data_IF_721228790200
#
_entry.id   IF_721228790200
#
_cell.length_a   1.000
_cell.length_b   1.000
_cell.length_c   1.000
_cell.angle_alpha   90.00
_cell.angle_beta   90.00
_cell.angle_gamma   90.00
#
_symmetry.space_group_name_H-M   'P 1'
#
loop_
_entity.id
_entity.type
_entity.pdbx_description
1 polymer ?
#
# COMPACT_ATOMS: atom_id res chain seq x y z
N UNK A 1 17.51 0.11 22.29
CA UNK A 1 17.48 0.76 20.51
C UNK A 1 17.92 1.94 20.85
N UNK A 2 19.17 2.49 20.04
CA UNK A 2 19.27 3.59 20.42
C UNK A 2 18.56 4.71 19.76
N UNK A 3 17.97 5.76 20.24
CA UNK A 3 17.21 7.11 19.86
C UNK A 3 18.27 7.96 19.34
N UNK A 4 18.12 8.83 18.34
CA UNK A 4 18.80 9.87 18.03
C UNK A 4 18.19 11.12 19.38
N UNK A 5 18.68 12.55 19.26
CA UNK A 5 18.90 13.04 20.28
C UNK A 5 17.17 13.96 20.25
N UNK A 6 16.48 13.57 18.99
CA UNK A 6 15.28 14.28 18.79
C UNK A 6 13.89 12.92 19.06
N UNK A 7 14.41 12.00 19.42
CA UNK A 7 13.58 10.84 20.20
C UNK A 7 13.42 9.83 19.22
N UNK A 8 13.86 9.55 17.92
CA UNK A 8 13.61 8.60 16.71
C UNK A 8 14.03 7.39 16.62
N UNK A 9 13.77 6.28 16.44
CA UNK A 9 14.26 5.34 16.33
C UNK A 9 15.59 5.27 15.00
N UNK A 10 16.70 4.84 16.03
CA UNK A 10 18.40 4.57 14.80
C UNK A 10 18.20 3.28 14.12
N UNK A 11 17.91 3.22 12.86
CA UNK A 11 18.21 2.40 12.26
C UNK A 11 19.56 1.48 12.39
N UNK A 12 19.71 -0.16 12.47
CA UNK A 12 21.02 -0.42 12.98
C UNK A 12 21.41 -0.18 11.44
N UNK A 13 23.40 0.13 11.49
CA UNK A 13 24.11 -0.03 10.41
C UNK A 13 24.03 -0.69 9.51
N UNK A 14 23.52 -2.02 10.57
CA UNK A 14 23.91 -3.90 9.34
C UNK A 14 22.66 -4.45 10.45
N UNK A 15 21.99 -5.13 9.77
CA UNK A 15 20.68 -6.41 10.45
C UNK A 15 20.94 -7.39 8.77
N UNK A 16 19.57 -8.08 9.28
CA UNK A 16 18.82 -8.85 8.26
C UNK A 16 18.04 -8.30 7.69
N UNK A 17 17.82 -8.68 6.10
CA UNK A 17 16.86 -7.70 5.50
C UNK A 17 15.27 -7.04 6.12
N UNK A 18 14.80 -7.71 6.77
CA UNK A 18 13.60 -7.77 7.53
C UNK A 18 13.98 -6.51 8.55
N UNK A 19 14.77 -7.25 9.65
CA UNK A 19 14.82 -5.69 10.88
C UNK A 19 15.58 -4.34 9.94
N UNK A 20 15.96 -4.93 8.78
CA UNK A 20 16.64 -3.53 8.27
C UNK A 20 15.50 -2.84 7.53
N UNK A 21 14.73 -3.43 6.41
CA UNK A 21 13.66 -2.69 6.17
C UNK A 21 12.39 -2.22 7.11
N UNK A 22 12.21 -3.04 8.29
CA UNK A 22 10.69 -2.70 9.15
C UNK A 22 11.77 -1.63 9.89
N UNK A 23 12.71 -1.54 10.29
CA UNK A 23 13.67 -0.05 11.10
C UNK A 23 13.53 1.13 10.44
N UNK A 24 14.16 0.93 8.91
CA UNK A 24 13.96 2.03 8.05
C UNK A 24 12.46 3.00 8.14
N UNK A 25 11.10 1.87 7.77
CA UNK A 25 10.34 2.24 8.07
C UNK A 25 9.41 2.74 9.32
N UNK A 26 10.03 2.81 10.01
CA UNK A 26 9.71 3.30 11.67
C UNK A 26 10.86 4.33 12.11
N UNK A 27 11.72 4.76 11.04
CA UNK A 27 12.60 5.87 11.24
C UNK A 27 12.02 6.82 10.53
N UNK A 28 11.06 6.12 9.46
CA UNK A 28 10.31 7.24 8.63
C UNK A 28 9.34 7.75 9.13
N UNK A 29 8.86 6.78 9.49
CA UNK A 29 7.31 7.26 10.47
C UNK A 29 7.63 8.14 12.04
N UNK A 30 8.07 7.69 12.27
CA UNK A 30 8.76 8.92 13.28
C UNK A 30 9.31 10.09 12.71
N UNK A 31 9.72 10.48 11.63
CA UNK A 31 10.34 11.68 11.15
C UNK A 31 9.08 12.51 10.95
N UNK A 32 8.24 11.52 9.98
CA UNK A 32 7.17 12.52 9.76
C UNK A 32 6.34 12.99 10.92
N UNK A 33 5.78 12.00 11.96
CA UNK A 33 5.50 12.07 13.10
C UNK A 33 5.78 13.56 13.98
N UNK A 34 7.09 13.43 13.89
CA UNK A 34 8.18 14.78 14.59
C UNK A 34 7.95 16.11 13.64
N UNK A 35 7.99 16.25 12.55
CA UNK A 35 7.72 17.36 11.58
C UNK A 35 6.40 17.64 11.94
N UNK A 36 5.34 17.01 12.19
CA UNK A 36 4.01 17.15 12.85
C UNK A 36 4.14 18.24 14.41
N UNK A 37 4.92 17.55 15.16
CA UNK A 37 4.70 17.88 16.69
C UNK A 37 5.07 19.66 17.09
N UNK A 38 4.38 19.78 17.55
CA UNK A 38 3.78 21.36 18.37
C UNK A 38 3.38 22.36 17.40
N UNK A 39 3.12 21.69 16.40
CA UNK A 39 2.57 22.70 14.94
C UNK A 39 0.74 22.79 15.30
N UNK A 40 0.51 24.03 15.08
CA UNK A 40 -0.77 24.08 15.02
C UNK A 40 -1.28 24.16 13.94
N UNK A 41 -2.87 23.95 14.27
CA UNK A 41 -4.09 23.78 12.96
C UNK A 41 -3.71 24.66 12.08
N UNK A 42 -3.78 25.55 12.38
CA UNK A 42 -3.49 26.76 10.77
C UNK A 42 -2.17 26.47 10.50
N UNK A 43 -1.14 25.73 10.94
CA UNK A 43 0.44 25.40 10.53
C UNK A 43 0.46 24.29 9.65
N UNK A 44 -0.60 23.17 9.61
CA UNK A 44 -0.77 22.01 9.01
C UNK A 44 -1.41 22.01 8.07
N UNK A 45 -2.40 23.16 7.56
CA UNK A 45 -3.02 23.63 6.74
C UNK A 45 -2.06 24.47 5.43
N UNK A 46 -1.40 24.70 5.98
CA UNK A 46 -0.32 25.67 4.75
C UNK A 46 -0.27 25.02 3.91
N UNK A 47 0.07 25.26 2.38
CA UNK A 47 0.47 24.86 1.24
C UNK A 47 2.06 25.03 1.47
N UNK A 48 2.55 24.02 1.93
CA UNK A 48 4.03 23.83 1.63
C UNK A 48 4.69 24.99 0.72
N UNK A 49 4.80 24.98 -0.86
CA UNK A 49 5.34 25.48 -2.17
C UNK A 49 4.12 25.71 -2.95
N UNK A 50 3.65 27.11 -3.49
CA UNK A 50 2.87 27.16 -4.55
C UNK A 50 4.01 26.95 -5.65
N UNK A 51 3.11 26.23 -6.92
CA UNK A 51 1.24 26.00 -6.86
C UNK A 51 0.97 24.63 -6.54
N UNK A 52 1.62 24.21 -5.34
CA UNK A 52 1.35 22.78 -5.10
C UNK A 52 0.61 23.02 -3.70
N UNK A 53 -0.51 21.71 -3.65
CA UNK A 53 -2.00 22.14 -2.83
C UNK A 53 -1.40 21.51 -1.76
N UNK A 54 0.13 20.77 -1.41
CA UNK A 54 0.35 19.79 -0.63
C UNK A 54 0.77 20.53 0.88
N UNK A 55 -0.02 19.77 1.92
CA UNK A 55 0.19 20.48 3.50
C UNK A 55 0.09 18.57 4.36
N UNK A 56 0.86 19.66 5.78
CA UNK A 56 0.96 18.68 6.11
C UNK A 56 0.12 17.47 6.78
N UNK A 57 -1.33 18.25 6.98
CA UNK A 57 -2.17 17.99 7.60
C UNK A 57 -3.15 16.18 6.39
N UNK A 58 -2.39 16.96 4.98
CA UNK A 58 -3.23 16.03 3.91
C UNK A 58 -2.15 14.99 3.95
N UNK A 59 -0.69 15.35 4.21
CA UNK A 59 0.06 14.24 4.08
C UNK A 59 -0.15 12.92 5.22
N UNK A 60 -0.23 13.69 5.86
CA UNK A 60 -0.74 12.63 7.22
C UNK A 60 -1.58 11.70 7.14
N UNK A 61 -2.71 12.16 6.73
CA UNK A 61 -3.78 11.58 6.02
C UNK A 61 -3.68 10.51 4.76
N UNK A 62 -2.76 11.10 3.82
CA UNK A 62 -2.06 10.23 2.57
C UNK A 62 -1.18 8.83 3.08
N UNK A 63 -0.64 9.11 4.10
CA UNK A 63 0.55 8.50 4.88
C UNK A 63 -0.64 7.19 5.12
N UNK A 64 -1.91 7.52 6.00
CA UNK A 64 -2.59 6.35 6.61
C UNK A 64 -3.66 5.82 5.67
N UNK A 65 -3.79 6.20 4.43
CA UNK A 65 -4.41 5.59 3.57
C UNK A 65 -3.07 4.35 2.47
N UNK A 66 -1.39 5.43 2.57
CA UNK A 66 -0.66 4.26 2.15
C UNK A 66 -0.85 3.16 2.62
N UNK A 67 -0.91 3.07 3.54
CA UNK A 67 -0.44 1.80 5.15
C UNK A 67 -1.79 1.04 5.21
N UNK A 68 -3.24 1.47 4.96
CA UNK A 68 -4.09 0.52 4.62
C UNK A 68 -3.80 0.35 3.11
N UNK A 69 -3.83 0.62 1.94
CA UNK A 69 -3.62 0.12 1.23
C UNK A 69 -2.62 -0.48 0.32
N UNK A 70 -1.61 -0.52 1.24
CA UNK A 70 -0.47 -1.70 0.93
C UNK A 70 -0.50 -2.62 1.98
N UNK A 71 -1.06 -2.55 2.83
CA UNK A 71 -0.63 -3.90 3.96
C UNK A 71 -1.75 -4.52 3.71
N UNK A 72 -3.34 -4.13 3.59
CA UNK A 72 -4.32 -4.42 4.17
C UNK A 72 -5.11 -4.92 2.16
N UNK A 73 -5.06 -3.88 1.59
CA UNK A 73 -5.63 -3.97 0.19
C UNK A 73 -4.57 -5.11 -0.84
N UNK A 74 -3.44 -4.15 -0.67
CA UNK A 74 -2.16 -5.21 -1.64
C UNK A 74 -1.96 -6.39 -1.17
N UNK A 75 -1.16 -6.84 0.18
CA UNK A 75 -0.63 -7.68 0.69
C UNK A 75 -2.03 -8.70 1.56
N UNK A 76 -2.84 -8.01 1.86
CA UNK A 76 -3.47 -8.85 2.73
C UNK A 76 -4.94 -9.54 1.58
N UNK A 77 -4.65 -8.92 0.80
CA UNK A 77 -6.10 -9.32 -0.47
C UNK A 77 -7.41 -8.70 0.51
N UNK A 78 -7.69 -7.75 1.00
CA UNK A 78 -8.97 -7.42 1.96
C UNK A 78 -9.58 -5.97 1.06
N UNK A 79 -10.96 -6.30 0.67
CA UNK A 79 -11.65 -5.31 0.13
C UNK A 79 -12.01 -4.13 1.16
N UNK A 80 -11.07 -3.13 1.61
CA UNK A 80 -11.39 -1.91 2.44
C UNK A 80 -11.53 -0.68 2.02
N UNK A 81 -12.76 0.08 2.63
CA UNK A 81 -12.86 1.38 2.37
C UNK A 81 -11.88 2.45 2.39
N UNK A 82 -11.55 3.93 1.98
CA UNK A 82 -10.76 4.72 1.94
C UNK A 82 -10.70 5.04 4.21
N UNK A 83 -9.63 5.58 4.08
CA UNK A 83 -9.41 5.46 5.55
C UNK A 83 -10.33 6.60 6.16
N UNK A 84 -11.09 7.34 5.28
CA UNK A 84 -11.22 9.17 5.71
C UNK A 84 -12.56 9.17 4.81
N UNK A 85 -13.03 9.20 3.56
CA UNK A 85 -14.41 9.32 2.93
C UNK A 85 -14.01 9.18 1.85
N UNK A 86 -15.43 8.25 1.44
CA UNK A 86 -15.37 7.86 -0.70
C UNK A 86 -14.92 8.89 -1.70
N UNK A 87 -14.55 9.77 -1.47
CA UNK A 87 -14.42 11.18 -2.26
C UNK A 87 -12.71 11.39 -1.73
N UNK A 88 -12.15 10.78 -1.21
CA UNK A 88 -10.77 11.20 -1.03
C UNK A 88 -10.05 9.85 -0.82
N UNK A 89 -9.83 9.43 -2.03
CA UNK A 89 -9.46 7.74 -2.17
C UNK A 89 -7.39 8.26 -1.84
N UNK A 90 -7.50 9.52 -2.28
CA UNK A 90 -5.38 9.76 -1.85
C UNK A 90 -5.27 9.94 -0.71
N UNK A 91 -6.64 10.46 -0.05
CA UNK A 91 -6.04 11.48 1.63
C UNK A 91 -5.47 12.10 1.38
N UNK A 92 -5.40 13.38 0.54
CA UNK A 92 -5.05 14.48 0.32
C UNK A 92 -5.75 15.68 0.75
N UNK A 93 -7.22 14.98 0.49
CA UNK A 93 -8.41 16.18 0.54
C UNK A 93 -8.75 16.91 2.27
N UNK A 94 -8.81 17.88 2.57
CA UNK A 94 -9.26 18.79 3.73
C UNK A 94 -10.34 18.45 4.48
N UNK A 95 -10.72 18.73 5.79
CA UNK A 95 -12.21 18.56 5.65
C UNK A 95 -12.04 19.80 6.84
N UNK A 96 -12.91 20.64 6.71
CA UNK A 96 -12.55 21.70 8.02
C UNK A 96 -12.80 21.00 9.18
N UNK A 97 -13.74 20.13 9.76
CA UNK A 97 -13.42 19.24 10.98
C UNK A 97 -12.60 18.20 11.26
N UNK A 98 -11.53 18.04 10.33
CA UNK A 98 -10.67 16.92 11.04
C UNK A 98 -9.62 17.26 11.24
N UNK A 99 -8.86 17.53 12.18
CA UNK A 99 -7.59 18.10 12.96
C UNK A 99 -6.53 16.83 12.41
N UNK A 100 -5.36 17.74 12.49
CA UNK A 100 -3.73 16.72 12.55
C UNK A 100 -4.31 15.31 13.74
N UNK A 101 -4.49 15.49 15.27
CA UNK A 101 -4.60 14.43 16.09
C UNK A 101 -5.52 12.99 15.53
N UNK A 102 -6.98 13.69 14.87
CA UNK A 102 -7.63 12.29 14.32
C UNK A 102 -6.92 11.84 13.29
N UNK A 103 -6.29 12.63 12.33
CA UNK A 103 -5.24 12.21 10.65
C UNK A 103 -4.14 10.91 11.61
N UNK A 104 -3.47 11.83 12.67
CA UNK A 104 -2.43 11.07 13.30
C UNK A 104 -2.61 9.38 13.68
N UNK A 105 -3.97 9.34 14.38
CA UNK A 105 -4.57 8.52 15.02
C UNK A 105 -5.06 7.44 14.11
N UNK A 106 -5.85 7.86 13.19
CA UNK A 106 -6.20 7.18 11.74
C UNK A 106 -4.95 6.30 11.65
N UNK A 107 -3.58 6.84 11.25
CA UNK A 107 -2.53 6.57 10.78
C UNK A 107 -1.82 5.36 11.53
N UNK A 108 -1.66 5.76 13.29
CA UNK A 108 -1.03 4.79 13.87
C UNK A 108 -1.71 3.96 13.77
N UNK A 109 -3.04 3.52 13.76
CA UNK A 109 -4.41 2.36 13.95
C UNK A 109 -3.72 1.61 12.21
N UNK A 110 -3.47 2.24 11.29
CA UNK A 110 -3.38 1.45 10.50
C UNK A 110 -1.45 1.02 10.16
N UNK A 111 -0.82 1.79 10.49
CA UNK A 111 0.46 0.92 10.74
C UNK A 111 0.33 -0.40 11.79
N UNK A 112 -0.52 -0.19 12.83
CA UNK A 112 -0.54 -1.26 13.86
C UNK A 112 -1.42 -2.55 13.15
N UNK A 113 -2.30 -1.82 12.40
CA UNK A 113 -2.79 -3.07 11.25
C UNK A 113 -1.86 -4.06 10.81
N UNK A 114 -0.68 -2.89 9.87
CA UNK A 114 -0.07 -3.98 8.90
C UNK A 114 1.10 -4.26 9.74
N UNK A 115 1.34 -3.95 10.59
CA UNK A 115 2.32 -4.52 11.39
C UNK A 115 1.76 -6.44 12.02
N UNK A 116 0.54 -5.96 12.34
CA UNK A 116 -0.37 -7.38 12.34
C UNK A 116 0.21 -8.45 11.12
N UNK A 117 -0.81 -7.84 9.80
CA UNK A 117 -0.58 -8.48 8.81
C UNK A 117 0.56 -9.07 7.96
N UNK A 118 1.70 -8.58 8.70
CA UNK A 118 2.68 -8.73 8.07
C UNK A 118 3.69 -9.55 9.27
N UNK A 119 3.62 -9.67 10.44
CA UNK A 119 4.05 -9.91 11.56
C UNK A 119 4.56 -12.09 10.82
N UNK A 120 3.70 -12.75 10.67
CA UNK A 120 4.38 -14.08 10.17
C UNK A 120 4.71 -13.84 8.60
N UNK A 121 4.31 -12.81 7.81
CA UNK A 121 4.96 -12.74 6.40
C UNK A 121 6.22 -13.43 6.12
N UNK A 122 6.78 -14.07 4.71
CA UNK A 122 8.07 -14.32 4.30
C UNK A 122 7.99 -12.90 3.70
N UNK A 123 9.85 -12.81 3.67
CA UNK A 123 10.29 -11.29 2.09
C UNK A 123 9.51 -11.97 0.91
N UNK A 124 9.47 -13.33 0.47
CA UNK A 124 9.16 -14.23 -0.79
C UNK A 124 7.69 -13.80 -1.06
N UNK A 125 6.86 -13.58 0.14
CA UNK A 125 5.37 -13.55 -0.10
C UNK A 125 5.29 -12.05 -0.61
N UNK A 126 4.29 -11.77 -1.85
CA UNK A 126 3.38 -10.75 -2.37
C UNK A 126 2.26 -10.75 -2.42
N UNK A 127 2.14 -9.36 -2.19
CA UNK A 127 0.72 -9.14 -2.13
C UNK A 127 -0.03 -8.88 -4.04
N UNK A 128 -1.34 -8.35 -4.55
CA UNK A 128 -1.78 -8.65 -5.66
C UNK A 128 -2.07 -6.86 -5.79
N UNK A 129 -1.30 -6.28 -6.37
CA UNK A 129 -1.27 -4.58 -6.92
C UNK A 129 -3.07 -4.78 -7.91
N UNK A 130 -4.06 -4.06 -7.90
CA UNK A 130 -4.89 -3.87 -8.04
C UNK A 130 -5.49 -3.27 -9.66
N UNK A 131 -5.95 -3.05 -10.69
CA UNK A 131 -6.05 -2.73 -11.60
C UNK A 131 -5.78 -1.17 -12.10
N UNK A 132 -6.57 -0.39 -11.06
CA UNK A 132 -6.12 1.14 -10.69
C UNK A 132 -4.08 1.00 -10.67
N UNK A 133 -4.16 0.31 -9.80
CA UNK A 133 -2.25 0.61 -9.84
C UNK A 133 -1.46 -0.05 -10.43
N UNK A 134 -1.44 -1.31 -11.42
CA UNK A 134 -1.04 -2.08 -12.34
C UNK A 134 -1.54 -1.22 -13.88
N UNK A 135 -1.95 -0.38 -13.95
CA UNK A 135 -2.09 0.84 -14.74
C UNK A 135 -0.82 0.92 -15.43
N UNK A 136 0.11 1.25 -14.61
CA UNK A 136 1.70 2.04 -14.82
C UNK A 136 2.85 0.76 -14.70
N UNK A 137 2.60 -0.70 -14.87
CA UNK A 137 2.94 -1.81 -14.94
C UNK A 137 3.04 -1.98 -16.53
N UNK A 138 3.59 -1.97 -17.03
CA UNK A 138 3.77 -2.15 -18.47
C UNK A 138 3.75 -3.37 -19.12
N UNK A 139 3.31 -3.42 -20.86
CA UNK A 139 2.53 -4.08 -21.35
C UNK A 139 2.96 -5.81 -21.24
N UNK A 140 3.83 -5.83 -20.57
CA UNK A 140 4.78 -7.26 -20.70
C UNK A 140 4.67 -7.61 -19.19
N UNK A 141 3.78 -7.28 -17.96
CA UNK A 141 2.90 -8.10 -16.97
C UNK A 141 2.40 -9.68 -17.49
N UNK A 142 2.62 -11.16 -16.74
CA UNK A 142 2.33 -11.91 -17.05
C UNK A 142 0.45 -12.12 -16.65
N UNK A 143 -0.14 -12.88 -17.49
CA UNK A 143 -1.83 -12.44 -17.68
C UNK A 143 -2.29 -11.99 -16.62
N UNK A 144 -3.17 -11.44 -16.35
CA UNK A 144 -3.20 -10.95 -15.44
C UNK A 144 -4.49 -12.58 -14.89
N UNK A 145 -5.00 -12.72 -13.71
CA UNK A 145 -4.78 -13.95 -12.95
C UNK A 145 -4.32 -15.01 -12.78
N UNK A 146 -2.90 -14.75 -12.72
CA UNK A 146 -1.85 -15.69 -12.23
C UNK A 146 -1.64 -15.47 -10.90
N UNK A 147 -2.32 -16.47 -9.64
CA UNK A 147 -2.22 -16.42 -8.83
C UNK A 147 -0.86 -17.82 -8.59
N UNK A 148 0.00 -16.74 -7.90
CA UNK A 148 1.48 -17.25 -7.30
C UNK A 148 1.31 -18.24 -6.26
N UNK A 149 0.15 -18.55 -5.68
CA UNK A 149 -0.09 -19.61 -5.06
C UNK A 149 -0.04 -21.25 -5.49
N UNK A 150 0.46 -21.40 -6.30
CA UNK A 150 1.05 -22.72 -6.56
C UNK A 150 2.71 -23.09 -6.64
N UNK A 151 3.67 -23.52 -6.11
CA UNK A 151 4.20 -24.58 -6.74
C UNK A 151 3.80 -25.89 -6.39
N UNK A 152 3.44 -25.66 -7.84
CA UNK A 152 3.32 -27.24 -8.55
C UNK A 152 4.53 -27.09 -9.95
N UNK A 153 5.48 -27.32 -9.60
CA UNK A 153 6.56 -28.06 -10.70
C UNK A 153 5.64 -29.14 -11.90
N UNK A 154 5.74 -28.85 -12.79
CA UNK A 154 5.71 -29.96 -14.12
C UNK A 154 6.91 -29.38 -14.72
N UNK A 155 7.92 -30.04 -14.42
CA UNK A 155 9.25 -30.33 -15.46
C UNK A 155 8.89 -31.95 -15.49
N UNK A 156 7.95 -32.22 -16.50
CA UNK A 156 7.52 -33.56 -17.01
C UNK A 156 7.44 -33.45 -17.94
N UNK A 157 8.40 -34.40 -18.81
CA UNK A 157 8.53 -34.60 -20.07
C UNK A 157 7.16 -35.09 -20.79
N UNK A 158 6.37 -34.75 -22.11
CA UNK A 158 5.83 -34.95 -23.25
C UNK A 158 5.23 -33.89 -24.20
N UNK A 159 5.41 -35.20 -25.57
CA UNK A 159 5.62 -34.80 -26.63
C UNK A 159 4.49 -33.78 -27.69
N UNK A 160 4.48 -33.62 -28.32
CA UNK A 160 4.17 -32.58 -29.19
C UNK A 160 2.53 -32.95 -29.21
N UNK A 161 1.57 -32.09 -29.87
CA UNK A 161 0.27 -31.88 -30.28
C UNK A 161 0.18 -30.81 -30.98
N UNK A 162 0.07 -30.47 -32.64
CA UNK A 162 -0.26 -29.98 -33.42
C UNK A 162 -1.62 -28.93 -32.61
N UNK A 163 -1.05 -27.66 -33.45
CA UNK A 163 -1.90 -26.42 -33.87
C UNK A 163 -3.22 -27.08 -33.98
N UNK A 164 -4.13 -26.19 -33.35
CA UNK A 164 -5.98 -26.02 -34.85
C UNK A 164 -6.01 -24.25 -34.37
N UNK A 165 -6.58 -24.10 -35.35
CA UNK A 165 -6.56 -22.71 -35.09
C UNK A 165 -8.14 -22.44 -34.91
N UNK A 166 -8.61 -21.80 -33.95
CA UNK A 166 -9.99 -21.66 -33.21
C UNK A 166 -10.89 -20.96 -34.45
N UNK A 167 -12.12 -20.49 -34.11
CA UNK A 167 -13.21 -19.80 -34.49
C UNK A 167 -14.50 -20.15 -35.83
N UNK A 168 -15.08 -20.45 -34.87
CA UNK A 168 -16.89 -20.09 -35.56
C UNK A 168 -17.69 -20.00 -33.99
N UNK A 169 -17.73 -18.70 -34.02
CA UNK A 169 -19.08 -17.79 -33.17
C UNK A 169 -20.54 -18.73 -33.71
N UNK A 170 -21.69 -18.72 -33.02
CA UNK A 170 -23.02 -17.74 -32.91
C UNK A 170 -24.05 -18.31 -32.48
N UNK A 171 -24.60 -17.79 -30.97
CA UNK A 171 -26.00 -16.68 -30.91
C UNK A 171 -26.57 -18.66 -30.92
N UNK A 172 -27.21 -18.37 -29.76
CA UNK A 172 -28.98 -17.73 -29.56
C UNK A 172 -30.04 -18.69 -28.85
N UNK A 173 -30.59 -18.76 -27.96
CA UNK A 173 -32.07 -18.79 -27.14
C UNK A 173 -32.88 -20.01 -27.65
N UNK A 174 -33.72 -19.97 -26.84
CA UNK A 174 -34.82 -20.75 -26.65
C UNK A 174 -35.11 -22.44 -27.17
N UNK A 175 -35.84 -23.55 -26.26
CA UNK A 175 -36.65 -23.29 -24.86
C UNK A 175 -37.38 -24.21 -25.11
N UNK A 176 -37.73 -24.97 -23.63
CA UNK A 176 -38.70 -26.22 -23.22
C UNK A 176 -38.63 -27.30 -22.59
#
# INVERSE_FOLDING_TARGET
>A
MTTTPDGRPVPPPHADERTMLTAWLDFHRATLALKCADLTDDQVRLAAVPPFSMTLLGLVQHMAELERNWFQRVFAGQDMPPVFDMTNTDGYALRPGRGLDEATAAWQAEIARGRELTADASLDDSGHLTDHQSGHVSEDGPPKGCDVRRGDDPCGSGRARTVDHGCRARLGRRGG
#
